data_IF_014834242877
#
_entry.id   IF_014834242877
#
_cell.length_a   1.000
_cell.length_b   1.000
_cell.length_c   1.000
_cell.angle_alpha   90.00
_cell.angle_beta   90.00
_cell.angle_gamma   90.00
#
_symmetry.space_group_name_H-M   'P 1'
#
loop_
_entity.id
_entity.type
_entity.pdbx_description
1 polymer ?
#
# COMPACT_ATOMS: atom_id res chain seq x y z
N UNK A 1 -39.13 20.94 -68.14
CA UNK A 1 -38.79 21.99 -66.96
C UNK A 1 -38.82 21.00 -66.03
N UNK A 2 -37.52 19.76 -65.76
CA UNK A 2 -36.45 20.47 -65.70
C UNK A 2 -35.69 21.49 -64.42
N UNK A 3 -36.41 20.93 -63.45
CA UNK A 3 -35.86 21.39 -62.02
C UNK A 3 -36.89 20.73 -60.59
N UNK A 4 -36.02 19.76 -60.47
CA UNK A 4 -36.47 18.89 -59.45
C UNK A 4 -35.03 18.16 -58.79
N UNK A 5 -34.13 17.28 -59.54
CA UNK A 5 -33.53 16.64 -58.71
C UNK A 5 -32.76 16.98 -58.35
N UNK A 6 -32.30 18.61 -58.08
CA UNK A 6 -29.97 18.77 -58.30
C UNK A 6 -30.44 19.26 -56.52
N UNK A 7 -31.73 19.19 -55.93
CA UNK A 7 -31.17 19.19 -54.34
C UNK A 7 -31.60 18.41 -53.31
N UNK A 8 -31.56 17.04 -53.29
CA UNK A 8 -31.71 15.96 -52.57
C UNK A 8 -30.14 15.18 -52.25
N UNK A 9 -29.24 15.61 -53.15
CA UNK A 9 -27.88 14.84 -53.15
C UNK A 9 -26.86 15.74 -52.18
N UNK A 10 -27.36 16.62 -52.18
CA UNK A 10 -26.50 17.60 -51.28
C UNK A 10 -26.72 17.84 -49.19
N UNK A 11 -27.91 17.03 -49.36
CA UNK A 11 -28.35 16.82 -47.56
C UNK A 11 -27.85 15.50 -47.48
N UNK A 12 -27.77 14.41 -48.09
CA UNK A 12 -26.95 13.39 -47.89
C UNK A 12 -25.58 12.75 -47.69
N UNK A 13 -25.12 13.76 -48.15
CA UNK A 13 -23.04 13.53 -47.61
C UNK A 13 -23.12 14.80 -46.73
N UNK A 14 -23.91 15.31 -45.84
CA UNK A 14 -23.87 16.08 -44.87
C UNK A 14 -23.44 15.34 -43.53
N UNK A 15 -24.94 14.54 -43.73
CA UNK A 15 -25.01 14.02 -42.45
C UNK A 15 -23.74 12.43 -42.50
N UNK A 16 -23.34 11.94 -43.36
CA UNK A 16 -22.53 10.65 -43.16
C UNK A 16 -21.09 11.31 -42.86
N UNK A 17 -20.71 12.60 -42.82
CA UNK A 17 -19.65 13.12 -42.84
C UNK A 17 -19.30 13.06 -41.28
N UNK A 18 -20.23 13.90 -40.63
CA UNK A 18 -20.63 13.88 -38.70
C UNK A 18 -20.78 13.04 -38.30
N UNK A 19 -21.19 11.79 -38.59
CA UNK A 19 -21.23 10.23 -38.11
C UNK A 19 -19.81 9.86 -38.40
N UNK A 20 -18.56 9.77 -38.81
CA UNK A 20 -18.06 9.55 -39.04
C UNK A 20 -16.81 9.98 -38.13
N UNK A 21 -17.06 11.63 -37.69
CA UNK A 21 -16.06 11.96 -36.73
C UNK A 21 -16.76 11.30 -35.13
N UNK A 22 -17.47 11.11 -34.55
CA UNK A 22 -18.06 10.84 -33.69
C UNK A 22 -17.81 8.85 -33.26
N UNK A 23 -17.32 8.47 -34.18
CA UNK A 23 -17.09 6.83 -34.09
C UNK A 23 -15.12 6.51 -33.58
N UNK A 24 -14.63 7.57 -33.75
CA UNK A 24 -12.99 7.59 -33.15
C UNK A 24 -13.27 7.10 -31.85
N UNK A 25 -12.63 5.87 -32.12
CA UNK A 25 -12.12 4.78 -31.13
C UNK A 25 -10.84 5.36 -30.57
N UNK A 26 -11.33 6.31 -29.50
CA UNK A 26 -10.31 5.90 -28.28
C UNK A 26 -9.69 4.68 -27.81
N UNK A 27 -9.27 3.80 -28.51
CA UNK A 27 -8.57 2.72 -28.25
C UNK A 27 -7.32 3.87 -27.52
N UNK A 28 -7.04 4.02 -26.54
CA UNK A 28 -6.51 4.13 -25.70
C UNK A 28 -5.77 2.83 -25.32
N UNK A 29 -4.51 2.57 -25.72
CA UNK A 29 -3.40 1.56 -25.17
C UNK A 29 -3.78 1.11 -24.43
N UNK A 30 -4.58 -0.59 -24.26
CA UNK A 30 -4.75 -1.00 -22.62
C UNK A 30 -3.46 -0.64 -21.89
N UNK A 31 -3.55 -0.43 -20.79
CA UNK A 31 -2.23 -0.50 -20.20
C UNK A 31 -1.90 -1.43 -19.62
N UNK A 32 -0.68 -1.39 -19.68
CA UNK A 32 0.44 -2.53 -20.02
C UNK A 32 0.21 -3.06 -18.33
N UNK A 33 -0.45 -4.27 -18.47
CA UNK A 33 -0.48 -5.32 -17.39
C UNK A 33 0.96 -5.68 -16.85
N UNK A 34 2.04 -5.77 -17.93
CA UNK A 34 3.47 -6.49 -17.52
C UNK A 34 4.33 -5.73 -16.74
N UNK A 35 3.85 -4.39 -16.52
CA UNK A 35 4.81 -3.31 -15.60
C UNK A 35 4.41 -4.61 -13.97
N UNK A 36 5.59 -5.67 -13.92
CA UNK A 36 5.75 -6.19 -12.82
C UNK A 36 5.72 -4.91 -11.89
N UNK A 37 5.43 -4.36 -10.42
CA UNK A 37 5.70 -3.68 -9.79
C UNK A 37 6.70 -4.30 -9.06
N UNK A 38 7.69 -3.14 -8.78
CA UNK A 38 9.43 -4.20 -8.50
C UNK A 38 8.53 -4.31 -6.59
N UNK A 39 8.17 -5.08 -6.15
CA UNK A 39 8.33 -5.21 -4.87
C UNK A 39 8.97 -4.11 -3.77
N UNK A 40 7.22 -3.46 -3.26
CA UNK A 40 7.92 -2.52 -2.51
C UNK A 40 8.54 -2.82 -1.55
N UNK A 41 9.75 -2.42 -1.24
CA UNK A 41 10.68 -2.71 -0.13
C UNK A 41 10.22 -3.02 1.32
N UNK A 42 10.54 -3.96 2.18
CA UNK A 42 10.15 -4.63 3.16
C UNK A 42 10.50 -3.46 3.97
N UNK A 43 9.27 -2.98 5.19
CA UNK A 43 9.72 -1.86 6.38
C UNK A 43 10.68 -2.90 7.43
N UNK A 44 11.06 -1.43 7.87
CA UNK A 44 11.63 -2.27 8.79
C UNK A 44 10.78 -1.99 10.24
N UNK A 45 11.37 -2.90 11.18
CA UNK A 45 10.97 -2.76 12.38
C UNK A 45 11.85 -3.06 13.68
N UNK A 46 11.71 -1.96 14.47
CA UNK A 46 12.92 -1.99 15.44
C UNK A 46 11.61 -2.21 17.00
N UNK A 47 12.80 -3.90 17.39
CA UNK A 47 11.57 -4.43 18.22
C UNK A 47 12.61 -3.90 20.09
N UNK A 48 11.64 -3.16 20.61
CA UNK A 48 11.96 -2.19 21.96
C UNK A 48 11.48 -2.32 22.94
N UNK A 49 11.00 -2.01 24.38
CA UNK A 49 10.58 -1.74 25.41
C UNK A 49 10.05 -0.49 25.34
N UNK A 50 10.36 0.74 24.39
CA UNK A 50 10.37 1.52 24.84
C UNK A 50 10.06 2.52 23.13
N UNK A 51 8.76 1.55 22.71
CA UNK A 51 8.20 1.65 21.20
C UNK A 51 7.49 3.29 21.17
N UNK A 52 6.51 2.81 22.33
CA UNK A 52 5.43 4.48 22.33
C UNK A 52 5.81 5.24 22.41
N UNK A 53 7.46 5.57 23.17
CA UNK A 53 8.03 6.60 23.62
C UNK A 53 8.99 7.56 22.67
N UNK A 54 9.46 6.28 21.55
CA UNK A 54 10.29 6.74 20.06
C UNK A 54 9.47 7.96 19.69
N UNK A 55 10.13 8.40 18.47
CA UNK A 55 9.27 9.44 17.72
C UNK A 55 9.55 8.60 16.27
N UNK A 56 8.58 9.25 15.76
CA UNK A 56 7.91 7.93 14.10
C UNK A 56 9.15 8.68 13.37
N UNK A 57 10.20 7.81 12.54
CA UNK A 57 10.92 7.88 11.77
C UNK A 57 10.17 7.08 10.53
N UNK A 58 10.78 7.57 9.34
CA UNK A 58 10.06 7.64 8.17
C UNK A 58 10.46 6.37 7.62
N UNK A 59 10.16 5.13 6.90
CA UNK A 59 10.89 3.75 7.02
C UNK A 59 11.07 2.60 7.89
N UNK A 60 10.37 3.17 8.95
CA UNK A 60 10.99 1.96 10.29
C UNK A 60 9.73 2.76 11.71
N UNK A 61 9.28 1.27 11.54
CA UNK A 61 8.27 1.16 12.65
C UNK A 61 9.01 0.66 13.89
N UNK A 62 8.70 1.63 15.48
CA UNK A 62 8.85 0.71 16.77
C UNK A 62 8.01 -0.65 17.30
N UNK A 63 8.44 -1.77 17.83
CA UNK A 63 7.05 -2.00 18.15
C UNK A 63 7.72 -2.61 19.72
N UNK A 64 7.00 -2.86 20.55
CA UNK A 64 7.17 -3.59 21.80
C UNK A 64 7.00 -5.16 21.79
N UNK A 65 8.37 -5.74 22.60
CA UNK A 65 7.91 -7.31 22.57
C UNK A 65 6.63 -7.50 23.75
N UNK A 66 5.79 -8.29 23.40
CA UNK A 66 4.60 -8.84 24.74
C UNK A 66 5.04 -10.05 24.90
N UNK A 67 5.18 -10.61 23.92
CA UNK A 67 5.60 -12.22 23.96
C UNK A 67 6.17 -12.92 23.38
N UNK A 68 7.08 -14.04 23.41
CA UNK A 68 8.20 -14.64 22.77
C UNK A 68 9.38 -14.14 22.80
N UNK A 69 10.58 -14.33 22.27
CA UNK A 69 11.92 -14.01 22.18
C UNK A 69 12.76 -13.91 20.48
N UNK A 70 12.66 -12.87 20.53
CA UNK A 70 13.12 -12.42 19.43
C UNK A 70 14.91 -12.69 19.04
N UNK A 71 15.61 -13.36 18.79
CA UNK A 71 16.89 -14.07 18.30
C UNK A 71 17.63 -12.59 17.95
N UNK A 72 18.55 -12.57 18.65
CA UNK A 72 19.62 -11.53 18.27
C UNK A 72 19.64 -11.12 16.50
N UNK A 73 20.16 -12.46 16.38
CA UNK A 73 20.37 -12.74 15.03
C UNK A 73 19.09 -12.67 13.85
N UNK A 74 18.07 -12.62 13.94
CA UNK A 74 17.05 -12.61 13.23
C UNK A 74 17.06 -10.97 12.79
N UNK A 75 17.03 -10.92 11.25
CA UNK A 75 16.96 -10.28 10.60
C UNK A 75 15.77 -9.88 9.50
N UNK A 76 14.64 -11.13 9.73
CA UNK A 76 13.32 -10.60 9.01
C UNK A 76 12.19 -11.81 9.64
N UNK A 77 11.30 -10.87 9.99
CA UNK A 77 10.04 -11.42 10.47
C UNK A 77 8.76 -11.50 9.50
N UNK A 78 7.51 -12.32 9.54
CA UNK A 78 6.24 -12.39 8.88
C UNK A 78 5.08 -11.94 9.81
N UNK A 79 4.35 -11.02 9.31
CA UNK A 79 2.91 -10.66 10.16
C UNK A 79 2.26 -11.60 10.08
N UNK A 80 1.75 -12.12 11.21
CA UNK A 80 0.57 -13.20 11.06
C UNK A 80 -0.80 -12.81 11.22
N UNK A 81 -0.74 -11.56 12.00
CA UNK A 81 -2.08 -11.22 12.63
C UNK A 81 -2.09 -9.64 12.37
N UNK A 82 -3.37 -8.87 12.48
CA UNK A 82 -3.43 -7.30 12.69
C UNK A 82 -4.33 -7.46 14.06
N UNK A 83 -4.68 -7.67 15.32
CA UNK A 83 -5.55 -7.66 16.49
C UNK A 83 -5.47 -6.11 17.13
N UNK A 84 -6.55 -5.77 17.85
CA UNK A 84 -6.75 -4.55 18.35
C UNK A 84 -6.67 -3.32 18.13
N UNK A 85 -6.80 -3.44 16.62
CA UNK A 85 -6.07 -2.38 16.05
C UNK A 85 -7.13 -0.68 15.82
N UNK A 86 -7.83 -0.97 16.84
CA UNK A 86 -8.98 0.13 17.18
C UNK A 86 -8.22 1.30 18.10
N UNK A 87 -8.29 2.45 17.29
CA UNK A 87 -7.48 4.09 17.72
C UNK A 87 -7.99 4.38 18.95
N UNK A 88 -7.40 4.58 20.32
CA UNK A 88 -8.22 5.47 21.39
C UNK A 88 -8.28 6.80 20.62
N UNK A 89 -9.23 7.65 21.96
CA UNK A 89 -9.82 8.90 21.69
C UNK A 89 -8.62 9.81 21.35
N UNK A 90 -7.35 9.85 21.08
CA UNK A 90 -6.31 10.39 20.23
C UNK A 90 -6.04 9.72 18.90
N UNK A 91 -6.43 8.90 18.79
CA UNK A 91 -6.29 8.28 17.55
C UNK A 91 -5.02 7.51 17.61
N UNK A 92 -4.50 7.00 18.37
CA UNK A 92 -2.94 6.37 18.63
C UNK A 92 -4.14 4.74 18.69
N UNK A 93 -3.16 3.97 17.52
CA UNK A 93 -3.24 2.65 17.44
C UNK A 93 -2.49 1.80 18.55
N UNK A 94 -2.54 0.55 19.50
CA UNK A 94 -1.71 -0.24 19.85
C UNK A 94 -1.97 -1.64 19.31
N UNK A 95 -2.05 -1.93 17.87
CA UNK A 95 -2.39 -2.97 17.41
C UNK A 95 -1.41 -4.34 18.05
N UNK A 96 -2.16 -5.24 17.92
CA UNK A 96 -1.40 -6.63 18.72
C UNK A 96 -1.02 -7.09 17.30
N UNK A 97 0.38 -7.35 17.05
CA UNK A 97 0.42 -8.27 15.62
C UNK A 97 1.20 -10.23 16.12
N UNK A 98 1.41 -11.00 15.80
CA UNK A 98 1.80 -12.18 16.17
C UNK A 98 2.73 -11.89 14.66
N UNK A 99 3.91 -12.51 14.56
CA UNK A 99 4.94 -12.73 13.81
C UNK A 99 5.56 -13.77 13.94
N UNK A 100 5.91 -14.55 13.53
CA UNK A 100 6.70 -15.70 13.11
C UNK A 100 8.34 -14.94 12.95
N UNK A 101 9.27 -15.17 13.28
CA UNK A 101 10.69 -14.41 13.47
C UNK A 101 11.43 -16.36 13.84
N UNK A 102 12.42 -16.06 12.52
CA UNK A 102 13.14 -17.37 12.89
C UNK A 102 12.14 -18.87 13.09
N UNK A 103 11.32 -19.17 12.86
CA UNK A 103 10.33 -19.94 13.23
C UNK A 103 9.67 -19.65 14.20
N UNK A 104 9.38 -18.82 15.14
CA UNK A 104 9.16 -18.89 16.45
C UNK A 104 8.01 -17.77 16.02
N UNK A 105 7.11 -18.21 16.82
CA UNK A 105 6.12 -16.96 17.18
C UNK A 105 6.16 -16.04 18.40
N UNK A 106 6.51 -14.62 18.17
CA UNK A 106 6.44 -13.84 19.10
C UNK A 106 5.05 -12.72 18.83
N UNK A 107 4.70 -12.35 19.74
CA UNK A 107 3.57 -11.33 19.69
C UNK A 107 3.76 -9.59 20.09
N UNK A 108 4.20 -8.45 19.57
CA UNK A 108 4.17 -7.34 19.64
C UNK A 108 3.54 -6.17 19.62
N UNK A 109 3.64 -5.43 21.00
CA UNK A 109 2.57 -4.27 20.47
C UNK A 109 2.85 -3.16 19.03
N UNK A 110 2.38 -2.67 18.40
CA UNK A 110 2.54 -1.25 17.55
C UNK A 110 1.78 -0.28 17.53
N UNK A 111 2.46 0.20 18.60
CA UNK A 111 2.04 1.92 18.76
C UNK A 111 2.32 2.93 18.06
N UNK A 112 1.06 3.21 17.19
CA UNK A 112 1.50 4.40 16.07
C UNK A 112 0.19 5.20 15.69
N UNK A 113 -0.11 6.40 15.04
CA UNK A 113 -1.19 7.60 14.93
C UNK A 113 -0.93 6.78 13.86
N UNK A 114 -2.67 6.24 13.33
CA UNK A 114 -3.75 5.92 12.41
C UNK A 114 -3.62 6.70 11.59
N UNK A 115 -3.78 8.43 11.65
CA UNK A 115 -3.64 9.03 10.34
C UNK A 115 -2.23 9.08 9.79
N UNK A 116 -1.13 8.99 10.24
CA UNK A 116 0.05 8.97 10.07
C UNK A 116 0.99 8.04 9.62
N UNK A 117 0.72 6.50 10.56
CA UNK A 117 1.28 5.60 9.79
C UNK A 117 0.54 4.27 9.60
N UNK A 118 0.43 3.22 9.02
CA UNK A 118 0.12 1.95 9.03
C UNK A 118 0.03 0.84 9.54
N UNK A 119 -0.97 0.28 10.07
CA UNK A 119 -0.78 -0.88 10.87
C UNK A 119 0.27 -1.71 9.77
N UNK A 120 0.73 -2.72 10.64
CA UNK A 120 1.38 -3.99 10.16
C UNK A 120 -0.06 -5.14 9.67
N UNK A 121 0.27 -5.52 8.30
CA UNK A 121 -0.67 -6.31 7.92
C UNK A 121 -0.18 -8.18 7.78
N UNK A 122 -1.23 -9.03 7.77
CA UNK A 122 -1.18 -10.31 7.81
C UNK A 122 -0.61 -10.13 6.78
N UNK A 123 0.50 -11.32 6.12
CA UNK A 123 1.20 -11.91 5.02
C UNK A 123 2.43 -10.95 4.77
N UNK A 124 2.76 -9.58 5.20
CA UNK A 124 3.63 -8.69 5.58
C UNK A 124 4.93 -9.19 5.91
N UNK A 125 6.40 -9.14 4.79
CA UNK A 125 7.77 -9.70 5.30
C UNK A 125 8.08 -8.04 5.65
N UNK A 126 8.45 -7.99 7.01
CA UNK A 126 9.08 -6.68 7.60
C UNK A 126 10.88 -7.26 7.77
N UNK A 127 11.60 -5.92 7.79
CA UNK A 127 12.82 -6.00 8.33
C UNK A 127 13.23 -5.94 9.40
N UNK A 128 13.65 -6.73 10.29
CA UNK A 128 14.24 -6.41 11.90
C UNK A 128 15.19 -5.48 11.77
N UNK A 129 15.62 -4.51 12.51
CA UNK A 129 16.79 -3.53 12.65
C UNK A 129 17.19 -3.12 13.97
N UNK A 130 18.37 -3.25 14.22
CA UNK A 130 18.94 -2.97 15.72
C UNK A 130 18.45 -1.36 15.92
N UNK A 131 18.73 -1.15 17.29
CA UNK A 131 18.85 0.28 17.76
C UNK A 131 19.60 1.14 17.28
N UNK A 132 20.88 1.02 17.05
CA UNK A 132 21.81 1.76 16.18
C UNK A 132 21.25 1.87 14.65
N UNK A 133 20.89 1.14 13.93
CA UNK A 133 20.35 1.70 12.67
C UNK A 133 19.14 2.23 13.11
N UNK A 134 18.27 2.23 13.56
CA UNK A 134 17.07 3.04 14.49
C UNK A 134 17.68 4.49 14.18
N UNK A 135 18.41 4.90 15.57
CA UNK A 135 18.93 5.96 15.47
C UNK A 135 19.87 6.98 14.26
N UNK A 136 20.41 6.26 13.40
CA UNK A 136 21.07 7.07 11.91
C UNK A 136 20.08 6.95 11.31
N UNK A 137 18.87 6.89 10.98
CA UNK A 137 17.77 6.93 10.18
C UNK A 137 17.10 8.47 10.85
#
# INVERSE_FOLDING_TARGET
MRVRITRLLLLGLLVAAVAWLLLGTNDAPAPDRTARARPAEPRAVLVTPDAERLPHKPGVLAVTLVEGVVPPSAVEARVLTDEDCAPDTVGVSRCLNRLVVAGREVAVWHPHRMNEVACLRPGETVRLVDRAIYDAM
#
